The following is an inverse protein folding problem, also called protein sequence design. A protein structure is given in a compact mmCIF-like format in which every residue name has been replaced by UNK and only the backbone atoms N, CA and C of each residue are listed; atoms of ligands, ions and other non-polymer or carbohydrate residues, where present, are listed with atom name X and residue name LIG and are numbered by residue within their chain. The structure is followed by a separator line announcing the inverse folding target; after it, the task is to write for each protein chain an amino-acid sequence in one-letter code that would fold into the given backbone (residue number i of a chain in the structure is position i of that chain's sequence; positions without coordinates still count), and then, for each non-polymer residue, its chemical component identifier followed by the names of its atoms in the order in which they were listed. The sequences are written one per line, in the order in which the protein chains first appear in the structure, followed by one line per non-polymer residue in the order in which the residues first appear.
data_IF_022875817956
#
_entry.id   IF_022875817956
#
_cell.length_a   1.000
_cell.length_b   1.000
_cell.length_c   1.000
_cell.angle_alpha   90.00
_cell.angle_beta   90.00
_cell.angle_gamma   90.00
#
_symmetry.space_group_name_H-M   'P 1'
#
loop_
_entity.id
_entity.type
_entity.pdbx_description
1 polymer ?
#
# COMPACT_ATOMS: atom_id res chain seq x y z
N UNK A 1 -14.80 -4.42 21.72
CA UNK A 1 -13.77 -4.22 22.20
C UNK A 1 -13.02 -2.44 21.28
N UNK A 2 -12.63 -1.37 21.73
CA UNK A 2 -12.06 -0.13 20.95
C UNK A 2 -10.83 -0.80 20.62
N UNK A 3 -10.65 -0.35 19.18
CA UNK A 3 -9.00 -0.56 19.10
C UNK A 3 -7.87 0.34 20.19
N UNK A 4 -6.94 -0.11 20.64
CA UNK A 4 -6.11 -0.05 21.60
C UNK A 4 -5.02 1.49 20.98
N UNK A 5 -4.86 2.70 21.70
CA UNK A 5 -3.49 3.43 21.42
C UNK A 5 -2.71 3.14 22.42
N UNK A 6 -1.28 3.18 21.31
CA UNK A 6 -0.45 2.95 22.35
C UNK A 6 0.61 4.75 22.07
N UNK A 7 1.27 5.15 23.33
CA UNK A 7 2.53 6.00 23.02
C UNK A 7 3.81 5.29 22.92
N UNK A 8 4.47 5.93 22.11
CA UNK A 8 6.01 5.96 21.87
C UNK A 8 6.79 6.91 21.43
N UNK A 9 7.54 7.34 22.57
CA UNK A 9 8.33 8.25 21.58
C UNK A 9 7.46 9.99 21.47
N UNK A 10 6.62 9.69 22.07
CA UNK A 10 5.82 11.50 21.77
C UNK A 10 5.23 11.04 21.23
N UNK A 11 5.00 9.88 20.14
CA UNK A 11 4.00 9.80 19.35
C UNK A 11 2.45 8.56 19.71
N UNK A 12 1.70 9.00 18.69
CA UNK A 12 0.65 7.64 19.46
C UNK A 12 0.51 7.13 18.06
N UNK A 13 -0.35 5.65 18.47
CA UNK A 13 -0.42 5.01 17.91
C UNK A 13 -1.80 3.70 17.85
N UNK A 14 -2.41 3.95 16.75
CA UNK A 14 -3.67 2.93 16.60
C UNK A 14 -3.55 1.77 16.46
N UNK A 15 -3.40 0.71 17.10
CA UNK A 15 -3.49 -0.77 16.75
C UNK A 15 -4.74 -1.24 16.41
N UNK A 16 -4.71 -1.90 15.05
CA UNK A 16 -5.80 -2.40 14.50
C UNK A 16 -5.50 -3.78 15.11
N UNK A 17 -5.37 -4.34 15.63
CA UNK A 17 -4.52 -5.62 16.59
C UNK A 17 -4.37 -6.34 15.25
N UNK A 18 -4.83 -8.10 15.05
CA UNK A 18 -4.62 -9.01 14.17
C UNK A 18 -4.78 -9.27 13.41
N UNK A 19 -4.66 -9.03 11.84
CA UNK A 19 -4.88 -8.92 10.37
C UNK A 19 -4.04 -9.99 10.29
N UNK A 20 -4.67 -10.56 8.72
CA UNK A 20 -4.08 -11.40 7.53
C UNK A 20 -3.49 -10.53 6.88
N UNK A 21 -2.34 -10.58 6.14
CA UNK A 21 -1.69 -9.81 5.46
C UNK A 21 -1.31 -10.81 4.33
N UNK A 22 -1.69 -10.39 2.91
CA UNK A 22 -0.89 -11.12 1.80
C UNK A 22 0.28 -10.29 1.53
N UNK A 23 1.39 -10.83 1.07
CA UNK A 23 2.37 -10.21 0.13
C UNK A 23 2.19 -11.09 -1.30
N UNK A 24 2.03 -10.10 -2.35
CA UNK A 24 0.99 -10.54 -3.24
C UNK A 24 2.75 -11.00 -4.46
N UNK A 25 2.64 -12.01 -4.90
CA UNK A 25 3.66 -12.03 -6.39
C UNK A 25 3.52 -10.96 -6.90
N UNK A 26 4.47 -10.19 -7.27
CA UNK A 26 5.33 -9.23 -8.29
C UNK A 26 5.57 -9.91 -9.71
N UNK A 27 5.37 -9.69 -10.58
CA UNK A 27 5.38 -9.83 -12.20
C UNK A 27 5.57 -8.36 -12.99
N UNK A 28 6.77 -8.20 -13.46
CA UNK A 28 7.17 -6.86 -14.36
C UNK A 28 7.41 -7.59 -15.61
N UNK A 29 6.52 -7.13 -16.54
CA UNK A 29 6.51 -7.91 -17.71
C UNK A 29 6.57 -7.01 -19.12
N UNK A 30 7.33 -6.93 -20.27
CA UNK A 30 7.61 -6.30 -21.39
C UNK A 30 6.88 -6.82 -22.16
N UNK A 31 5.42 -6.67 -23.06
CA UNK A 31 4.92 -7.48 -23.46
C UNK A 31 4.21 -6.75 -24.91
N UNK A 32 4.59 -7.32 -26.04
CA UNK A 32 4.34 -7.24 -27.60
C UNK A 32 2.98 -7.24 -27.55
N UNK A 33 1.84 -6.76 -27.41
CA UNK A 33 0.50 -6.86 -28.06
C UNK A 33 0.78 -6.65 -29.68
N UNK A 34 -0.40 -7.44 -30.26
CA UNK A 34 -0.39 -7.44 -32.08
C UNK A 34 0.14 -5.25 -32.23
N UNK A 35 1.25 -5.03 -32.49
CA UNK A 35 1.51 -3.88 -32.97
C UNK A 35 1.54 -3.05 -32.00
N UNK A 36 1.74 -3.18 -30.73
CA UNK A 36 1.48 -2.16 -29.17
C UNK A 36 2.48 -2.83 -28.14
N UNK A 37 3.42 -2.20 -27.64
CA UNK A 37 4.57 -2.69 -26.83
C UNK A 37 3.98 -2.01 -25.95
N UNK A 38 3.55 -2.77 -24.41
CA UNK A 38 2.99 -2.35 -22.96
C UNK A 38 4.26 -2.93 -22.20
N UNK A 39 4.19 -2.16 -20.96
CA UNK A 39 4.68 -2.53 -19.71
C UNK A 39 3.49 -2.94 -18.68
N UNK A 40 3.47 -4.04 -18.42
CA UNK A 40 2.67 -5.07 -17.18
C UNK A 40 3.27 -4.83 -16.57
N UNK A 41 2.73 -4.46 -15.31
CA UNK A 41 3.02 -4.87 -13.92
C UNK A 41 1.62 -5.49 -13.08
N UNK A 42 2.31 -7.17 -13.02
CA UNK A 42 1.50 -8.15 -12.20
C UNK A 42 1.19 -8.28 -10.87
N UNK A 43 0.56 -7.93 -9.90
CA UNK A 43 0.10 -8.01 -8.62
C UNK A 43 -0.62 -8.69 -8.40
N UNK A 44 -0.45 -10.27 -7.91
CA UNK A 44 -1.24 -11.32 -8.17
C UNK A 44 -0.84 -11.88 -6.27
N UNK A 45 -2.59 -11.69 -5.80
CA UNK A 45 -2.83 -11.49 -4.92
C UNK A 45 -3.26 -13.48 -4.67
N UNK A 46 -3.25 -14.28 -5.69
CA UNK A 46 -3.23 -15.19 -5.16
C UNK A 46 -1.96 -16.00 -5.11
N UNK A 47 -0.65 -15.84 -5.98
CA UNK A 47 0.64 -16.15 -5.76
C UNK A 47 1.74 -15.70 -4.58
N UNK A 48 0.62 -15.47 -3.51
CA UNK A 48 2.46 -14.81 -2.49
C UNK A 48 1.80 -15.45 -1.52
N UNK A 49 2.55 -15.19 -0.16
CA UNK A 49 2.61 -15.78 1.17
C UNK A 49 1.52 -14.75 2.30
N UNK A 50 1.18 -15.72 2.61
CA UNK A 50 -0.08 -15.60 3.70
C UNK A 50 0.41 -15.39 5.13
N UNK A 51 0.28 -14.36 5.89
CA UNK A 51 0.72 -14.47 7.50
C UNK A 51 -0.25 -13.26 8.09
N UNK A 52 -0.01 -13.65 9.37
CA UNK A 52 -0.71 -12.64 10.33
C UNK A 52 0.46 -11.53 10.62
N UNK A 53 0.01 -10.47 11.41
CA UNK A 53 0.43 -9.39 11.36
C UNK A 53 -0.49 -8.46 12.38
N UNK A 54 0.35 -7.76 13.46
CA UNK A 54 -0.45 -6.28 13.67
C UNK A 54 -0.01 -4.94 12.49
N UNK A 55 -1.39 -4.24 12.76
CA UNK A 55 -1.01 -2.77 11.95
C UNK A 55 -1.12 -1.74 12.84
N UNK A 56 0.50 -1.16 13.26
CA UNK A 56 -0.30 -0.04 14.03
C UNK A 56 -0.30 1.44 13.15
N UNK A 57 -1.03 2.33 13.68
CA UNK A 57 -0.88 3.52 12.48
C UNK A 57 -0.80 4.84 13.16
N UNK A 58 0.25 5.46 12.86
CA UNK A 58 0.66 6.52 13.99
C UNK A 58 -0.95 7.61 13.40
N UNK A 59 -1.10 8.26 15.09
CA UNK A 59 -2.14 9.21 14.77
C UNK A 59 -1.53 10.55 14.88
N UNK A 60 -2.03 11.60 14.43
CA UNK A 60 -1.46 13.04 15.06
C UNK A 60 -1.95 13.17 16.90
N UNK A 61 -2.84 12.44 17.41
CA UNK A 61 -3.29 13.36 18.64
C UNK A 61 -4.37 11.59 18.54
N UNK A 62 -4.51 11.49 19.98
CA UNK A 62 -5.92 10.43 20.20
C UNK A 62 -7.06 10.86 20.39
N UNK A 63 -6.72 11.82 19.30
CA UNK A 63 -8.71 12.37 18.80
C UNK A 63 -8.99 12.15 17.83
N UNK A 64 -7.96 12.28 17.01
CA UNK A 64 -7.59 12.34 15.55
C UNK A 64 -6.95 11.13 14.87
N UNK A 65 -7.64 10.65 13.82
CA UNK A 65 -7.04 9.62 12.70
C UNK A 65 -6.25 10.15 11.70
N UNK A 66 -5.44 9.88 11.19
CA UNK A 66 -4.76 10.28 9.59
C UNK A 66 -5.89 10.55 8.91
N UNK A 67 -5.40 11.39 7.88
CA UNK A 67 -6.67 11.43 6.81
C UNK A 67 -6.82 10.44 5.64
N UNK A 68 -5.52 9.90 5.29
CA UNK A 68 -5.45 8.25 4.94
C UNK A 68 -6.45 7.07 5.42
N UNK A 69 -7.16 7.58 6.42
CA UNK A 69 -8.17 6.89 7.02
C UNK A 69 -9.08 7.34 7.06
N UNK A 70 -9.48 8.07 6.83
CA UNK A 70 -11.00 9.22 6.77
C UNK A 70 -11.61 8.79 5.34
N UNK A 71 -12.24 8.58 5.10
CA UNK A 71 -13.10 8.24 3.71
C UNK A 71 -13.07 9.33 2.41
N UNK A 72 -12.33 10.50 3.12
CA UNK A 72 -12.61 12.13 2.61
C UNK A 72 -11.43 12.18 1.47
N UNK A 73 -10.16 11.34 1.67
CA UNK A 73 -9.02 11.71 1.15
C UNK A 73 -8.16 10.51 0.44
N UNK A 74 -8.57 9.17 -0.33
CA UNK A 74 -7.76 8.21 -0.62
C UNK A 74 -6.42 8.67 -1.55
N UNK A 75 -6.02 9.82 -1.81
CA UNK A 75 -4.89 10.22 -2.58
C UNK A 75 -3.77 10.93 -1.37
N UNK A 76 -3.84 10.46 -0.45
CA UNK A 76 -3.35 11.42 0.78
C UNK A 76 -2.09 10.26 1.21
N UNK A 77 -2.49 8.92 0.84
CA UNK A 77 -1.49 7.60 1.48
C UNK A 77 0.07 8.24 1.22
N UNK A 78 0.08 8.56 -0.35
CA UNK A 78 1.23 9.12 -1.06
C UNK A 78 2.55 9.78 0.48
N UNK A 79 1.71 11.03 0.16
CA UNK A 79 2.50 12.26 0.91
C UNK A 79 2.76 11.49 2.46
N UNK A 80 1.99 10.58 2.95
CA UNK A 80 2.36 10.35 4.04
C UNK A 80 3.21 8.62 4.56
N UNK A 81 3.09 7.96 3.39
CA UNK A 81 4.05 6.87 3.16
C UNK A 81 5.65 7.52 2.56
N UNK A 82 5.81 8.55 1.70
CA UNK A 82 6.71 8.78 1.72
C UNK A 82 7.77 9.19 3.33
N UNK A 83 6.70 9.67 4.19
CA UNK A 83 7.18 9.32 5.47
C UNK A 83 6.94 8.26 6.06
N UNK A 84 7.57 6.61 5.40
CA UNK A 84 7.36 5.57 5.93
C UNK A 84 6.99 4.99 7.74
N UNK A 85 7.79 5.93 8.19
CA UNK A 85 7.58 5.77 9.77
C UNK A 85 6.20 5.88 10.56
N UNK A 86 5.21 6.38 9.36
CA UNK A 86 3.99 6.54 10.05
C UNK A 86 2.73 5.28 10.07
N UNK A 87 3.19 4.40 9.53
CA UNK A 87 2.36 2.78 9.37
C UNK A 87 3.81 1.81 10.23
N UNK A 88 3.49 1.08 10.59
CA UNK A 88 4.33 0.02 11.18
C UNK A 88 3.29 -1.68 11.22
N UNK A 89 4.17 -2.25 10.50
CA UNK A 89 3.59 -4.44 10.08
C UNK A 89 4.47 -4.91 11.21
N UNK A 90 3.80 -5.50 12.45
CA UNK A 90 4.47 -6.43 12.80
C UNK A 90 4.22 -7.59 12.75
N UNK A 91 5.23 -8.46 12.73
CA UNK A 91 4.82 -10.07 12.16
C UNK A 91 4.15 -10.77 13.70
N UNK A 92 3.88 -11.68 13.97
CA UNK A 92 3.13 -12.45 15.36
C UNK A 92 4.40 -12.69 15.76
N UNK A 93 4.27 -12.93 16.63
CA UNK A 93 5.40 -13.23 17.96
C UNK A 93 6.49 -12.15 18.45
N UNK A 94 6.45 -10.41 17.33
CA UNK A 94 7.23 -9.59 17.40
C UNK A 94 6.80 -8.65 19.14
N UNK A 95 6.86 -8.82 19.59
CA UNK A 95 6.51 -7.86 20.97
C UNK A 95 6.56 -6.55 20.27
N UNK A 96 5.34 -6.27 20.58
CA UNK A 96 5.45 -4.56 20.54
C UNK A 96 6.59 -3.85 21.09
N UNK A 97 7.40 -3.11 20.64
CA UNK A 97 8.86 -2.19 21.08
C UNK A 97 8.50 -1.59 22.69
N UNK A 98 9.51 -2.32 23.61
CA UNK A 98 9.35 -2.25 25.03
C UNK A 98 8.83 -1.10 25.03
N UNK A 99 9.00 0.34 24.27
CA UNK A 99 8.46 1.87 24.50
C UNK A 99 6.98 2.27 24.14
N UNK A 100 6.29 0.96 23.84
CA UNK A 100 4.82 1.34 23.39
C UNK A 100 4.50 1.05 25.26
N UNK A 101 3.57 2.09 25.46
CA UNK A 101 2.69 2.23 26.40
C UNK A 101 1.33 2.22 26.02
N UNK A 102 0.22 1.61 26.84
CA UNK A 102 -0.98 2.00 26.63
C UNK A 102 -1.65 3.38 27.26
N UNK A 103 -2.21 4.02 25.95
CA UNK A 103 -3.01 5.34 26.35
C UNK A 103 -4.50 4.72 27.29
N UNK A 104 -4.31 5.62 28.12
CA UNK A 104 -6.21 5.02 29.53
C UNK A 104 -7.09 5.83 28.43
N UNK A 105 -8.19 5.64 28.40
CA UNK A 105 -9.39 6.50 27.84
C UNK A 105 -9.24 7.08 26.65
N UNK A 106 -8.97 6.56 24.93
CA UNK A 106 -8.70 7.11 24.18
C UNK A 106 -9.94 7.63 23.50
N UNK A 107 -10.20 9.11 23.27
CA UNK A 107 -11.48 9.53 22.99
C UNK A 107 -11.10 9.84 21.21
N UNK A 108 -10.86 8.66 20.79
CA UNK A 108 -11.56 9.02 19.50
C UNK A 108 -13.01 8.26 18.99
N UNK A 109 -13.17 9.03 17.98
CA UNK A 109 -14.26 8.67 17.46
C UNK A 109 -14.25 7.06 17.27
N UNK A 110 -15.63 6.92 17.36
CA UNK A 110 -16.08 5.11 17.37
C UNK A 110 -15.80 5.12 15.89
N UNK A 111 -15.00 4.38 15.05
CA UNK A 111 -14.75 3.92 13.80
C UNK A 111 -14.97 2.23 13.90
N UNK A 112 -15.87 1.76 12.92
CA UNK A 112 -15.53 0.40 12.84
C UNK A 112 -14.27 0.46 12.49
N UNK A 113 -14.00 -1.37 12.66
CA UNK A 113 -12.12 -1.67 12.16
C UNK A 113 -11.81 -2.08 10.38
N UNK A 114 -13.45 -2.62 10.07
CA UNK A 114 -13.38 -2.72 9.20
C UNK A 114 -13.72 -1.24 7.82
N UNK A 115 -13.98 -0.50 8.07
CA UNK A 115 -14.04 0.69 7.28
C UNK A 115 -12.83 1.21 6.86
N UNK A 116 -12.00 1.19 8.36
CA UNK A 116 -10.52 1.68 8.65
C UNK A 116 -9.95 1.14 7.79
N UNK A 117 -10.26 -0.23 7.82
CA UNK A 117 -9.15 -0.92 6.39
C UNK A 117 -9.79 -1.08 5.26
N UNK A 118 -10.65 -0.75 4.87
CA UNK A 118 -10.99 -0.93 3.72
C UNK A 118 -10.60 0.75 3.23
N UNK A 119 -10.65 2.05 3.70
CA UNK A 119 -10.26 3.31 3.29
C UNK A 119 -8.61 3.31 3.31
N UNK A 120 -7.75 2.50 4.06
CA UNK A 120 -6.56 2.05 3.78
C UNK A 120 -6.17 1.57 2.27
N UNK A 121 -6.45 0.17 2.22
CA UNK A 121 -6.70 -0.37 0.98
C UNK A 121 -7.18 0.71 -0.33
N UNK A 122 -8.05 1.15 -0.03
CA UNK A 122 -8.32 2.22 -1.26
C UNK A 122 -7.85 3.29 -1.56
N UNK A 123 -6.97 3.80 -0.11
CA UNK A 123 -6.02 5.00 -0.51
C UNK A 123 -5.07 4.54 -1.06
N UNK A 124 -3.99 2.71 -0.41
CA UNK A 124 -3.31 2.24 -1.38
C UNK A 124 -3.49 2.10 -2.94
N UNK A 125 -4.54 1.56 -3.50
CA UNK A 125 -5.10 1.64 -4.52
C UNK A 125 -4.77 2.51 -5.26
N UNK A 126 -5.41 4.16 -4.71
CA UNK A 126 -5.39 4.95 -5.38
C UNK A 126 -3.49 5.71 -5.57
N UNK A 127 -2.85 4.93 -4.84
CA UNK A 127 -1.52 5.41 -4.70
C UNK A 127 -1.06 4.58 -6.35
N UNK A 128 -1.24 3.84 -5.66
CA UNK A 128 -0.82 2.51 -6.98
C UNK A 128 -1.44 3.46 -8.11
N UNK A 129 -2.42 3.25 -8.83
CA UNK A 129 -2.85 3.79 -9.63
C UNK A 129 -2.26 5.74 -10.32
N UNK A 130 -2.32 6.30 -9.32
CA UNK A 130 -1.55 7.59 -9.44
C UNK A 130 -0.24 7.73 -10.18
N UNK A 131 0.22 6.68 -9.21
CA UNK A 131 1.90 6.71 -10.01
C UNK A 131 2.23 5.85 -11.56
N UNK A 132 0.58 5.03 -11.56
CA UNK A 132 0.95 4.34 -13.15
C UNK A 132 0.84 5.61 -13.78
N UNK A 133 -0.78 6.34 -13.70
CA UNK A 133 -0.72 7.31 -14.36
C UNK A 133 0.27 8.04 -14.66
N UNK A 134 0.88 8.33 -13.78
CA UNK A 134 2.51 9.87 -13.77
C UNK A 134 3.41 8.72 -14.82
N UNK A 135 3.48 7.40 -14.56
CA UNK A 135 4.29 7.18 -15.68
C UNK A 135 3.96 7.04 -17.20
N UNK A 136 2.45 6.77 -16.85
CA UNK A 136 1.79 7.08 -18.67
C UNK A 136 2.24 8.13 -18.83
N UNK A 137 1.75 9.48 -18.31
CA UNK A 137 2.41 10.72 -18.53
C UNK A 137 3.93 10.48 -18.94
N UNK A 138 4.68 10.52 -18.21
CA UNK A 138 6.28 10.65 -18.46
C UNK A 138 6.59 9.40 -19.31
N UNK A 139 5.82 8.90 -19.86
CA UNK A 139 6.11 7.84 -20.96
C UNK A 139 5.41 8.71 -22.50
N UNK A 140 4.64 9.11 -22.17
CA UNK A 140 3.58 9.80 -23.03
C UNK A 140 4.52 10.91 -23.96
N UNK A 141 5.42 11.61 -22.54
CA UNK A 141 6.24 12.76 -23.55
C UNK A 141 7.56 12.39 -24.31
N UNK A 142 7.83 11.11 -24.54
CA UNK A 142 9.09 10.78 -24.67
C UNK A 142 9.10 10.19 -26.51
N UNK A 143 9.95 10.30 -26.99
CA UNK A 143 10.07 9.99 -28.34
C UNK A 143 9.60 8.23 -28.81
N UNK A 144 9.40 8.03 -29.67
CA UNK A 144 9.18 6.82 -30.14
C UNK A 144 10.10 5.43 -29.38
N UNK A 145 10.96 6.00 -29.69
CA UNK A 145 12.58 5.38 -30.00
C UNK A 145 12.77 5.54 -28.22
N UNK A 146 12.51 6.18 -27.20
CA UNK A 146 13.00 6.24 -25.93
C UNK A 146 11.73 5.38 -25.21
N UNK A 147 10.47 5.78 -25.49
CA UNK A 147 9.50 5.09 -25.12
C UNK A 147 9.99 3.52 -25.00
N UNK A 148 10.13 2.85 -25.98
CA UNK A 148 10.48 1.67 -26.37
C UNK A 148 11.48 1.03 -25.34
N UNK A 149 12.18 2.00 -24.93
CA UNK A 149 13.41 1.40 -24.05
C UNK A 149 13.16 1.71 -22.68
N UNK A 150 12.20 2.77 -22.26
CA UNK A 150 12.02 3.81 -21.00
C UNK A 150 12.40 2.51 -19.84
N UNK A 151 11.74 0.96 -19.48
CA UNK A 151 12.36 0.68 -18.66
C UNK A 151 13.97 -0.49 -19.28
N UNK A 152 14.37 0.02 -19.61
CA UNK A 152 15.34 -1.00 -20.60
C UNK A 152 16.94 -0.76 -19.33
N UNK A 153 17.08 0.68 -18.87
CA UNK A 153 17.32 0.39 -17.45
C UNK A 153 16.82 0.04 -16.38
N UNK A 154 17.74 -0.67 -15.64
CA UNK A 154 17.39 -1.42 -14.44
C UNK A 154 17.17 -0.90 -13.19
N UNK A 155 17.12 0.43 -13.45
CA UNK A 155 17.31 1.35 -12.09
C UNK A 155 15.56 1.94 -11.93
N UNK A 156 15.24 1.72 -13.49
CA UNK A 156 13.88 2.00 -13.73
C UNK A 156 12.72 1.73 -13.49
N UNK A 157 13.25 -0.31 -13.66
CA UNK A 157 12.33 -1.39 -13.41
C UNK A 157 12.31 -1.62 -11.34
N UNK A 158 13.77 -1.18 -11.49
CA UNK A 158 13.96 -1.57 -9.46
C UNK A 158 12.79 -0.52 -8.99
N UNK A 159 12.98 0.75 -9.57
CA UNK A 159 12.22 1.77 -8.81
C UNK A 159 10.98 1.44 -8.67
N UNK A 160 10.03 0.88 -9.52
CA UNK A 160 8.72 0.83 -10.09
C UNK A 160 8.63 -0.28 -8.78
N UNK A 161 9.86 -1.67 -9.43
CA UNK A 161 9.66 -2.64 -8.06
C UNK A 161 9.44 -2.26 -6.90
N UNK A 162 10.51 -1.41 -6.45
CA UNK A 162 10.08 -1.11 -4.92
C UNK A 162 9.21 -0.16 -4.37
N UNK A 163 8.77 0.71 -5.65
CA UNK A 163 7.53 0.94 -4.87
C UNK A 163 6.02 0.26 -4.74
N UNK A 164 6.04 -0.56 -5.54
CA UNK A 164 4.55 -1.58 -5.34
C UNK A 164 5.19 -2.49 -4.54
N UNK A 165 6.35 -3.03 -4.30
CA UNK A 165 6.77 -3.85 -2.90
C UNK A 165 6.32 -3.21 -1.55
N UNK A 166 6.58 -1.92 -1.70
CA UNK A 166 6.08 -0.55 -0.45
C UNK A 166 4.31 -0.95 -0.40
N UNK A 167 3.70 -0.34 -1.25
CA UNK A 167 2.56 -0.60 -0.84
C UNK A 167 1.61 -2.00 -1.02
N UNK A 168 1.67 -2.40 -1.87
CA UNK A 168 1.00 -3.77 -1.73
C UNK A 168 1.10 -4.34 -0.59
N UNK A 169 1.71 -4.32 0.46
CA UNK A 169 1.25 -4.87 1.43
C UNK A 169 -0.54 -4.61 2.09
N UNK A 170 -0.35 -2.80 1.79
CA UNK A 170 -1.59 -2.43 2.48
C UNK A 170 -2.90 -2.65 1.64
N UNK A 171 -2.29 -3.02 0.38
CA UNK A 171 -3.86 -3.78 -0.58
C UNK A 171 -4.56 -5.32 -0.31
N UNK A 172 -4.04 -5.64 0.74
CA UNK A 172 -4.66 -7.05 1.39
C UNK A 172 -4.49 -7.49 2.87
N UNK A 173 -4.47 -6.26 3.38
CA UNK A 173 -5.07 -6.15 4.64
C UNK A 173 -6.50 -6.79 5.72
N UNK A 174 -6.45 -7.67 5.95
CA UNK A 174 -8.17 -8.45 6.32
C UNK A 174 -8.20 -9.04 7.36
N UNK A 175 -9.49 -8.46 8.11
CA UNK A 175 -9.53 -9.27 9.36
C UNK A 175 -9.80 -10.72 9.53
N UNK A 176 -10.09 -11.46 8.49
CA UNK A 176 -10.20 -12.59 8.50
C UNK A 176 -9.16 -13.54 7.47
N UNK A 177 -8.61 -14.72 7.29
CA UNK A 177 -8.17 -15.36 6.31
C UNK A 177 -8.99 -15.83 5.47
N UNK A 178 -9.87 -15.84 5.20
CA UNK A 178 -10.88 -16.14 4.34
C UNK A 178 -11.34 -14.68 3.42
N UNK A 179 -11.19 -13.76 3.74
CA UNK A 179 -11.34 -12.70 2.93
C UNK A 179 -10.00 -12.24 2.06
N UNK A 180 -8.77 -12.91 2.45
CA UNK A 180 -7.76 -12.68 1.26
C UNK A 180 -8.31 -12.95 0.08
N UNK A 181 -7.41 -12.05 -0.72
CA UNK A 181 -7.85 -12.03 -2.14
C UNK A 181 -6.82 -13.29 -2.85
N UNK A 182 -7.42 -13.59 -3.91
CA UNK A 182 -7.06 -14.39 -5.39
C UNK A 182 -7.13 -13.61 -6.48
N UNK A 183 -7.72 -12.40 -6.72
CA UNK A 183 -7.18 -11.74 -8.08
C UNK A 183 -6.04 -11.16 -8.78
N UNK A 184 -6.15 -10.99 -9.37
CA UNK A 184 -4.42 -10.06 -10.44
C UNK A 184 -5.39 -8.96 -10.94
N UNK A 185 -3.97 -7.96 -10.35
CA UNK A 185 -4.59 -6.33 -10.68
C UNK A 185 -3.40 -6.23 -11.76
N UNK A 186 -3.44 -6.08 -13.06
CA UNK A 186 -2.79 -5.61 -13.91
C UNK A 186 -2.45 -3.93 -14.32
N UNK A 187 -1.40 -3.38 -14.54
CA UNK A 187 -0.99 -1.85 -14.03
C UNK A 187 -0.31 -1.89 -15.98
N UNK A 188 -0.86 -1.22 -16.64
CA UNK A 188 -0.39 -0.78 -18.08
C UNK A 188 0.26 0.19 -18.45
N UNK A 189 1.24 0.51 -18.67
CA UNK A 189 2.03 1.38 -19.18
C UNK A 189 2.47 1.53 -20.77
N UNK A 190 1.73 1.80 -21.62
CA UNK A 190 1.94 2.08 -22.95
C UNK A 190 3.14 2.70 -23.51
N UNK A 191 4.31 1.93 -23.97
CA UNK A 191 5.74 2.35 -24.59
C UNK A 191 5.73 2.38 -25.72
N UNK A 192 4.86 2.18 -26.49
CA UNK A 192 4.83 2.86 -27.83
C UNK A 192 3.47 2.49 -28.60
N UNK A 193 2.83 2.56 -30.16
CA UNK A 193 1.70 2.34 -30.66
C UNK A 193 0.96 3.57 -30.78
N UNK A 194 1.01 4.36 -31.86
CA UNK A 194 -0.59 4.82 -32.48
C UNK A 194 -1.10 4.12 -32.93
#
# INVERSE_FOLDING_TARGET
MGMPIYTAKGQFWLDFGLLWQQNPQLVLDNVNYIQKRVFVSHINFGGGVNRQVHLLVQTPSVYYLPKYLNAVAPNELLNELAAIKNIMILGVGENLPVDFKLVDNPNLPTFERVDLLKNLELSAAAVVQQHNDDLVKIVGNLSQRKMNHYFSPKERYDNLKDFLLMVTPYLSLVPERQALRNDEWRLKIPLGGH
#
